data_IF_816768229728
#
_entry.id   IF_816768229728
#
_cell.length_a   1.000
_cell.length_b   1.000
_cell.length_c   1.000
_cell.angle_alpha   90.00
_cell.angle_beta   90.00
_cell.angle_gamma   90.00
#
_symmetry.space_group_name_H-M   'P 1'
#
loop_
_entity.id
_entity.type
_entity.pdbx_description
1 polymer ?
#
# COMPACT_ATOMS: atom_id res chain seq x y z
N UNK A 1 -9.26 7.43 -2.56
CA UNK A 1 -9.48 6.32 -1.54
C UNK A 1 -10.75 6.18 -1.43
N UNK A 2 -11.88 7.65 -1.28
CA UNK A 2 -13.35 6.59 -0.65
C UNK A 2 -14.01 5.29 -1.23
N UNK A 3 -14.19 5.27 -2.16
CA UNK A 3 -14.59 4.07 -2.85
C UNK A 3 -14.75 2.70 -1.92
N UNK A 4 -12.95 2.83 -2.32
CA UNK A 4 -11.83 1.73 -1.46
C UNK A 4 -12.52 0.97 -0.04
N UNK A 5 -12.58 2.45 0.83
CA UNK A 5 -12.35 2.37 2.20
C UNK A 5 -14.12 1.97 2.34
N UNK A 6 -15.36 2.54 1.37
CA UNK A 6 -16.40 1.91 1.50
C UNK A 6 -16.91 0.68 0.67
N UNK A 7 -16.15 0.21 0.15
CA UNK A 7 -16.73 -1.26 -0.22
C UNK A 7 -15.49 -2.30 -0.30
N UNK A 8 -14.69 -2.34 1.29
CA UNK A 8 -13.62 -3.33 1.73
C UNK A 8 -14.90 -4.76 1.90
N UNK A 9 -15.98 -4.69 1.47
CA UNK A 9 -16.67 -5.88 2.57
C UNK A 9 -17.05 -6.50 1.73
N UNK A 10 -17.32 -5.84 0.33
CA UNK A 10 -17.51 -6.28 -1.06
C UNK A 10 -16.61 -6.67 -1.56
N UNK A 11 -14.98 -6.07 -1.55
CA UNK A 11 -14.08 -7.07 -2.47
C UNK A 11 -12.81 -7.41 -1.47
N UNK A 12 -13.01 -7.25 0.03
CA UNK A 12 -11.92 -7.98 0.47
C UNK A 12 -12.14 -9.65 0.05
N UNK A 13 -13.41 -10.11 0.06
CA UNK A 13 -13.49 -11.36 0.36
C UNK A 13 -13.14 -12.38 -1.03
N UNK A 14 -12.63 -11.24 -2.24
CA UNK A 14 -11.97 -11.77 -3.52
C UNK A 14 -10.78 -11.74 -3.76
N UNK A 15 -10.17 -10.92 -2.37
CA UNK A 15 -8.71 -10.51 -2.52
C UNK A 15 -7.93 -12.22 -1.67
N UNK A 16 -6.76 -12.74 -2.81
CA UNK A 16 -6.09 -13.63 -1.63
C UNK A 16 -5.10 -14.62 -2.83
N UNK A 17 -3.87 -15.21 -2.48
CA UNK A 17 -2.80 -15.95 -3.30
C UNK A 17 -3.53 -15.84 -4.93
N UNK A 18 -2.47 -15.24 -5.68
CA UNK A 18 -3.28 -15.65 -7.30
C UNK A 18 -3.69 -14.00 -7.94
N UNK A 19 -4.68 -13.35 -6.58
CA UNK A 19 -5.15 -12.19 -7.47
C UNK A 19 -5.50 -11.15 -6.18
N UNK A 20 -5.39 -10.01 -6.55
CA UNK A 20 -4.94 -8.94 -5.29
C UNK A 20 -5.79 -7.89 -6.11
N UNK A 21 -6.73 -6.94 -4.76
CA UNK A 21 -7.33 -5.73 -5.13
C UNK A 21 -5.80 -4.14 -4.81
N UNK A 22 -6.41 -3.76 -6.53
CA UNK A 22 -5.60 -2.81 -6.80
C UNK A 22 -5.81 -1.26 -6.35
N UNK A 23 -5.33 -0.48 -5.78
CA UNK A 23 -5.59 0.61 -4.99
C UNK A 23 -4.71 1.89 -5.29
N UNK A 24 -4.36 1.18 -6.68
CA UNK A 24 -3.39 2.33 -7.80
C UNK A 24 -1.73 2.05 -7.22
N UNK A 25 -1.29 2.75 -8.35
CA UNK A 25 0.77 2.71 -7.71
C UNK A 25 0.83 3.64 -6.67
N UNK A 26 2.06 3.83 -5.75
CA UNK A 26 2.58 3.88 -4.86
C UNK A 26 3.33 5.22 -5.75
N UNK A 27 2.94 6.70 -5.26
CA UNK A 27 3.24 7.77 -5.17
C UNK A 27 4.70 8.30 -4.79
N UNK A 28 5.11 7.11 -3.36
CA UNK A 28 5.99 7.89 -2.62
C UNK A 28 7.33 8.18 -3.21
N UNK A 29 7.77 9.72 -3.00
CA UNK A 29 8.96 10.25 -3.38
C UNK A 29 8.57 11.01 -4.36
N UNK A 30 7.66 10.73 -5.24
CA UNK A 30 7.22 12.35 -6.21
C UNK A 30 6.31 13.40 -5.03
N UNK A 31 5.96 14.63 -6.86
CA UNK A 31 5.01 15.17 -5.81
C UNK A 31 3.61 15.27 -5.58
N UNK A 32 3.12 16.00 -4.48
CA UNK A 32 2.00 15.30 -4.10
C UNK A 32 1.63 14.73 -2.32
N UNK A 33 2.83 14.22 -1.97
CA UNK A 33 3.01 13.78 -0.74
C UNK A 33 4.05 14.15 0.38
N UNK A 34 3.77 14.59 1.55
CA UNK A 34 4.34 14.87 2.57
C UNK A 34 5.22 13.88 3.03
N UNK A 35 6.20 13.60 3.82
CA UNK A 35 6.44 12.38 4.44
C UNK A 35 5.76 11.38 5.22
N UNK A 36 4.90 12.50 5.87
CA UNK A 36 4.23 11.59 6.80
C UNK A 36 2.84 10.95 6.23
N UNK A 37 2.60 11.61 4.86
CA UNK A 37 1.79 11.04 4.04
C UNK A 37 1.74 9.93 3.01
N UNK A 38 3.09 9.46 2.66
CA UNK A 38 4.25 8.77 2.14
C UNK A 38 3.97 7.25 2.77
N UNK A 39 4.49 7.84 4.49
CA UNK A 39 4.22 6.44 5.08
C UNK A 39 2.46 5.85 5.56
N UNK A 40 1.89 6.85 5.27
CA UNK A 40 0.20 6.34 5.19
C UNK A 40 -0.13 5.79 3.80
N UNK A 41 0.84 5.91 2.79
CA UNK A 41 0.17 5.60 2.07
C UNK A 41 0.63 3.78 1.88
N UNK A 42 2.50 4.10 2.42
CA UNK A 42 2.68 2.44 2.31
C UNK A 42 2.07 1.83 3.40
N UNK A 43 1.86 2.31 4.63
CA UNK A 43 1.04 1.35 5.69
C UNK A 43 -0.77 1.18 5.15
N UNK A 44 -1.05 1.49 4.32
CA UNK A 44 -2.42 1.18 4.03
C UNK A 44 -2.18 0.15 2.37
N UNK A 45 -1.39 0.47 1.86
CA UNK A 45 -1.29 -0.81 0.80
C UNK A 45 -0.62 -2.04 1.17
N UNK A 46 0.10 -1.91 2.25
CA UNK A 46 0.72 -3.06 3.30
C UNK A 46 -0.56 -3.55 3.94
N UNK A 47 -1.36 -2.69 4.54
CA UNK A 47 -2.55 -3.41 5.21
C UNK A 47 -3.47 -4.21 4.03
N UNK A 48 -4.06 -3.49 2.81
CA UNK A 48 -4.93 -3.94 2.27
C UNK A 48 -4.51 -5.35 1.31
N UNK A 49 -2.93 -5.77 1.58
CA UNK A 49 -1.81 -6.92 0.93
C UNK A 49 -2.12 -6.39 -1.07
N UNK A 50 -1.78 -5.20 -1.23
CA UNK A 50 -2.17 -4.46 -2.43
C UNK A 50 -0.70 -4.84 -3.09
N UNK A 51 -0.38 -4.65 -4.41
CA UNK A 51 0.39 -4.64 -5.37
C UNK A 51 1.00 -3.57 -5.33
N UNK A 52 2.58 -3.51 -5.07
CA UNK A 52 3.30 -3.05 -4.52
C UNK A 52 4.55 -1.86 -5.73
N UNK A 53 3.53 -0.90 -6.67
CA UNK A 53 4.24 -0.59 -8.03
C UNK A 53 4.46 0.75 -7.68
N UNK A 54 5.70 0.89 -7.87
CA UNK A 54 6.07 2.23 -8.06
C UNK A 54 6.01 3.14 -9.20
N UNK A 55 5.21 4.60 -9.13
CA UNK A 55 5.32 5.45 -10.03
C UNK A 55 6.06 6.55 -9.34
N UNK A 56 6.96 6.55 -9.39
CA UNK A 56 8.40 7.71 -9.13
C UNK A 56 9.35 7.74 -10.07
N UNK A 57 10.37 8.59 -10.22
CA UNK A 57 11.65 8.45 -10.76
C UNK A 57 12.56 8.00 -9.60
N UNK A 58 12.84 6.85 -9.71
CA UNK A 58 13.81 5.96 -8.50
C UNK A 58 15.50 6.54 -8.49
N UNK A 59 16.10 7.38 -9.55
CA UNK A 59 16.75 7.70 -10.13
C UNK A 59 17.12 9.28 -9.17
N UNK A 60 15.90 9.82 -8.96
CA UNK A 60 15.82 10.99 -8.12
C UNK A 60 15.28 10.97 -6.70
N UNK A 61 14.76 9.70 -6.33
CA UNK A 61 14.03 9.51 -4.79
C UNK A 61 15.15 9.62 -3.72
N UNK A 62 14.61 10.63 -2.66
CA UNK A 62 15.76 11.25 -1.86
C UNK A 62 15.75 9.98 -0.84
N UNK A 63 16.94 9.87 0.08
CA UNK A 63 17.09 8.87 1.08
C UNK A 63 16.12 8.62 1.83
N UNK A 64 15.30 9.43 2.27
CA UNK A 64 14.04 9.19 3.05
C UNK A 64 13.06 8.74 3.10
N UNK A 65 12.62 9.01 1.57
CA UNK A 65 11.80 8.16 1.27
C UNK A 65 11.92 6.42 1.05
N UNK A 66 13.25 6.35 0.67
CA UNK A 66 14.02 4.95 -0.12
C UNK A 66 13.45 3.96 1.24
N UNK A 67 13.78 4.94 2.75
CA UNK A 67 13.78 4.00 3.71
C UNK A 67 12.03 4.16 4.24
N UNK A 68 11.16 4.63 3.17
CA UNK A 68 9.75 4.10 3.54
C UNK A 68 9.51 2.87 2.66
N UNK A 69 10.18 2.43 1.47
CA UNK A 69 9.54 1.81 0.43
C UNK A 69 10.50 0.58 0.00
N UNK A 70 11.63 0.64 1.07
CA UNK A 70 12.51 -0.23 1.63
C UNK A 70 12.57 -0.97 3.11
N UNK A 71 11.25 -0.48 3.57
CA UNK A 71 10.66 -0.78 4.65
C UNK A 71 10.74 -2.37 4.92
N UNK A 72 11.56 -2.98 5.57
CA UNK A 72 11.79 -4.72 5.69
C UNK A 72 10.43 -4.90 6.26
N UNK A 73 9.83 -5.00 7.19
CA UNK A 73 9.24 -5.19 8.33
C UNK A 73 7.43 -4.66 7.94
N UNK A 74 7.45 -3.72 7.14
CA UNK A 74 6.23 -3.28 6.53
C UNK A 74 6.03 -4.15 4.71
N UNK A 75 7.03 -4.66 4.27
CA UNK A 75 7.10 -5.59 2.81
C UNK A 75 6.66 -6.95 3.41
N UNK A 76 7.02 -7.19 4.19
CA UNK A 76 6.83 -8.26 5.26
C UNK A 76 5.27 -8.46 5.73
N UNK A 77 4.50 -7.75 5.95
CA UNK A 77 3.59 -7.40 6.24
C UNK A 77 2.46 -7.72 5.06
N UNK A 78 3.01 -6.92 4.20
CA UNK A 78 2.49 -6.71 2.61
C UNK A 78 2.52 -8.39 1.69
N UNK A 79 3.58 -9.16 2.22
CA UNK A 79 4.10 -9.96 1.77
C UNK A 79 4.27 -11.56 2.41
N UNK A 80 3.01 -10.85 3.37
CA UNK A 80 2.31 -12.39 4.40
C UNK A 80 1.71 -13.31 3.66
N UNK A 81 2.32 -14.66 3.63
CA UNK A 81 1.88 -15.78 2.55
C UNK A 81 0.50 -15.94 2.90
N UNK A 82 -0.55 -15.94 3.93
CA UNK A 82 -1.93 -15.83 4.42
C UNK A 82 -2.54 -14.77 3.07
N UNK A 83 -2.17 -13.78 2.64
CA UNK A 83 -2.63 -13.30 1.72
C UNK A 83 -3.90 -12.55 2.35
N UNK A 84 -3.96 -12.63 3.13
CA UNK A 84 -5.35 -11.76 3.82
C UNK A 84 -5.53 -10.38 3.65
N UNK A 85 -5.82 -10.00 2.70
CA UNK A 85 -6.38 -8.71 2.98
C UNK A 85 -7.00 -7.56 4.39
N UNK A 86 -6.21 -6.98 4.76
CA UNK A 86 -7.16 -5.94 5.91
C UNK A 86 -8.26 -5.39 5.91
N UNK A 87 -8.99 -4.98 6.72
CA UNK A 87 -10.42 -3.84 6.54
C UNK A 87 -10.13 -3.04 7.79
N UNK A 88 -10.75 -1.84 7.46
CA UNK A 88 -11.54 -1.13 8.44
C UNK A 88 -12.43 -1.35 9.61
N UNK A 89 -11.91 -1.23 10.82
CA UNK A 89 -12.54 -1.67 11.56
C UNK A 89 -13.70 -0.98 12.56
N UNK A 90 -13.45 0.10 12.16
CA UNK A 90 -14.27 1.47 12.72
C UNK A 90 -14.74 2.58 11.64
N UNK A 91 -16.06 3.25 11.84
CA UNK A 91 -16.01 4.24 11.04
C UNK A 91 -16.33 5.38 12.06
#
# INVERSE_FOLDING_TARGET
>A
MDWFALNQDRIAPYAGPGHWNDPDMLIIGDYGLSYEQSKTQMAVWAILAAPLLLSTDIAAVKKHYKEILQNKDILAVNQDPLGIQGKRVYM
#
